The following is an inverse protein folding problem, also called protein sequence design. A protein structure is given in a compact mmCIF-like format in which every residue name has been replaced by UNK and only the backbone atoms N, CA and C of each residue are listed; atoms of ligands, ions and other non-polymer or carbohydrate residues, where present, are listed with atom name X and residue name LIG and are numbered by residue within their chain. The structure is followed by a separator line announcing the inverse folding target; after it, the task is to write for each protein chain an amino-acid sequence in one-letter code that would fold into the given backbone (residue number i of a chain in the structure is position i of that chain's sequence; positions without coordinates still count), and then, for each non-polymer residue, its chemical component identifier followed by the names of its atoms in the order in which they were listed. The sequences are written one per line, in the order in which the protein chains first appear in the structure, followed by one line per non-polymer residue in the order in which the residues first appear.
data_IF_246144166933
#
_entry.id   IF_246144166933
#
_cell.length_a   1.000
_cell.length_b   1.000
_cell.length_c   1.000
_cell.angle_alpha   90.00
_cell.angle_beta   90.00
_cell.angle_gamma   90.00
#
_symmetry.space_group_name_H-M   'P 1'
#
loop_
_entity.id
_entity.type
_entity.pdbx_description
1 polymer ?
#
# COMPACT_ATOMS: atom_id res chain seq x y z
N UNK A 1 53.79 -20.01 10.31
CA UNK A 1 52.61 -20.38 9.17
C UNK A 1 51.27 -19.47 9.85
N UNK A 2 50.96 -18.71 8.63
CA UNK A 2 49.60 -17.83 9.07
C UNK A 2 48.43 -18.89 8.71
N UNK A 3 47.33 -18.45 10.35
CA UNK A 3 46.16 -18.56 9.74
C UNK A 3 45.32 -17.65 9.61
N UNK A 4 44.05 -18.19 8.57
CA UNK A 4 43.01 -17.13 7.94
C UNK A 4 41.98 -18.00 7.78
N UNK A 5 41.20 -18.12 9.00
CA UNK A 5 39.73 -18.35 8.58
C UNK A 5 39.10 -17.51 7.87
N UNK A 6 38.68 -17.33 7.10
CA UNK A 6 37.91 -16.00 5.95
C UNK A 6 36.55 -16.13 7.06
N UNK A 7 36.53 -15.31 7.83
CA UNK A 7 34.33 -15.06 8.67
C UNK A 7 33.49 -14.20 7.06
N UNK A 8 32.77 -15.37 6.86
CA UNK A 8 31.59 -15.09 6.11
C UNK A 8 31.04 -14.04 6.56
N UNK A 9 30.79 -12.40 6.65
CA UNK A 9 29.62 -11.81 7.27
C UNK A 9 28.60 -11.64 6.07
N UNK A 10 27.80 -13.07 6.56
CA UNK A 10 26.30 -12.82 6.19
C UNK A 10 25.79 -11.47 6.67
N UNK A 11 25.33 -10.32 5.73
CA UNK A 11 24.88 -9.73 5.66
C UNK A 11 23.06 -9.65 6.25
N UNK A 12 22.57 -10.09 7.39
CA UNK A 12 21.36 -10.37 7.74
C UNK A 12 20.82 -9.21 7.21
N UNK A 13 20.00 -9.23 6.20
CA UNK A 13 19.02 -8.37 5.85
C UNK A 13 17.91 -8.28 7.32
N UNK A 14 18.51 -7.27 7.65
CA UNK A 14 17.30 -7.42 9.23
C UNK A 14 15.87 -7.18 8.54
N UNK A 15 14.95 -8.16 8.82
CA UNK A 15 13.41 -7.82 8.37
C UNK A 15 13.06 -6.83 8.71
N UNK A 16 12.25 -5.54 8.20
CA UNK A 16 11.38 -3.93 8.44
C UNK A 16 10.45 -5.04 9.88
N UNK A 17 10.87 -4.60 11.04
CA UNK A 17 10.23 -4.87 12.17
C UNK A 17 9.06 -4.11 12.67
N UNK A 18 7.60 -4.35 12.85
CA UNK A 18 6.76 -3.51 13.12
C UNK A 18 7.05 -2.83 13.93
N UNK A 19 8.02 -1.85 14.15
CA UNK A 19 8.43 -0.94 15.35
C UNK A 19 7.20 0.51 15.50
N UNK A 20 6.65 0.21 16.18
CA UNK A 20 5.99 1.67 16.36
C UNK A 20 6.32 2.93 16.11
N UNK A 21 7.46 3.06 17.13
CA UNK A 21 8.10 4.36 17.17
C UNK A 21 9.08 4.90 15.98
N UNK A 22 9.01 4.33 15.03
CA UNK A 22 9.42 4.03 14.02
C UNK A 22 8.26 4.65 12.74
N UNK A 23 7.49 4.52 13.25
CA UNK A 23 6.28 5.17 12.28
C UNK A 23 5.40 4.53 11.66
N UNK A 24 5.40 2.96 12.02
CA UNK A 24 4.71 1.69 11.68
C UNK A 24 3.69 1.87 12.33
N UNK A 25 2.76 0.95 11.62
CA UNK A 25 1.28 0.91 12.95
C UNK A 25 0.47 -0.60 12.31
N UNK A 26 -0.21 -1.26 12.67
CA UNK A 26 -1.28 -2.25 12.88
C UNK A 26 -2.66 -1.94 13.21
N UNK A 27 -3.48 -2.01 12.58
CA UNK A 27 -4.58 -1.81 13.19
C UNK A 27 -4.89 -2.92 14.20
N UNK A 28 -5.97 -2.48 15.14
CA UNK A 28 -6.41 -3.43 16.33
C UNK A 28 -6.67 -4.68 16.08
N UNK A 29 -6.55 -6.00 16.49
CA UNK A 29 -6.43 -7.11 16.02
C UNK A 29 -5.83 -7.26 14.92
N UNK A 30 -5.37 -6.66 13.90
CA UNK A 30 -4.61 -7.00 12.65
C UNK A 30 -3.53 -7.29 12.91
N UNK A 31 -2.85 -8.08 11.81
CA UNK A 31 -1.38 -8.60 11.58
C UNK A 31 -0.69 -7.59 10.52
N UNK A 32 -1.61 -7.59 9.55
CA UNK A 32 -0.43 -6.49 8.55
C UNK A 32 0.13 -5.32 9.28
N UNK A 33 1.32 -5.13 9.11
CA UNK A 33 2.07 -3.47 9.48
C UNK A 33 2.34 -2.91 8.14
N UNK A 34 2.12 -1.45 8.10
CA UNK A 34 2.20 -0.18 7.14
C UNK A 34 2.73 0.49 7.95
N UNK A 35 3.67 1.43 6.95
CA UNK A 35 3.70 3.09 6.64
C UNK A 35 3.35 4.04 6.27
N UNK A 36 2.88 4.89 6.36
CA UNK A 36 2.20 6.04 5.62
C UNK A 36 3.33 7.27 5.43
N UNK A 37 3.93 7.04 4.20
CA UNK A 37 4.70 7.99 4.04
C UNK A 37 4.40 9.32 3.26
N UNK A 38 4.42 10.00 3.91
CA UNK A 38 3.97 11.65 3.62
C UNK A 38 4.77 12.62 3.24
N UNK A 39 5.91 12.25 2.96
CA UNK A 39 7.03 13.17 2.96
C UNK A 39 7.11 13.70 1.53
N UNK A 40 6.85 13.43 0.35
CA UNK A 40 6.38 13.88 -0.86
C UNK A 40 5.31 12.87 -1.21
N UNK A 41 4.37 13.51 -2.66
CA UNK A 41 3.28 13.03 -3.36
C UNK A 41 4.25 12.07 -4.56
N UNK A 42 4.35 11.33 -5.37
CA UNK A 42 4.98 10.25 -5.95
C UNK A 42 4.10 9.47 -6.99
N UNK A 43 4.48 9.69 -8.09
CA UNK A 43 3.68 8.47 -8.98
C UNK A 43 3.53 7.03 -8.52
N UNK A 44 3.14 6.14 -9.14
CA UNK A 44 3.20 4.73 -8.62
C UNK A 44 3.97 3.82 -8.52
N UNK A 45 5.08 4.13 -10.07
CA UNK A 45 6.47 3.39 -9.87
C UNK A 45 7.28 3.80 -9.09
N UNK A 46 7.23 5.29 -8.33
CA UNK A 46 8.29 5.82 -7.48
C UNK A 46 7.36 5.66 -6.16
N UNK A 47 6.22 4.96 -6.05
CA UNK A 47 5.69 4.87 -4.74
C UNK A 47 5.83 3.75 -4.43
N UNK A 48 6.05 2.74 -5.43
CA UNK A 48 6.74 1.21 -5.05
C UNK A 48 8.15 1.27 -5.18
N UNK A 49 9.04 2.26 -5.82
CA UNK A 49 10.20 2.33 -5.25
C UNK A 49 10.72 2.54 -4.33
N UNK A 50 9.65 3.64 -3.18
CA UNK A 50 9.76 3.94 -1.95
C UNK A 50 9.79 2.71 -1.17
N UNK A 51 8.95 2.12 -1.72
CA UNK A 51 8.50 0.91 -0.36
C UNK A 51 9.45 -0.61 -0.54
N UNK A 52 10.20 -0.37 -1.72
CA UNK A 52 11.55 -1.23 -1.82
C UNK A 52 13.09 -0.73 -1.07
N UNK A 53 12.96 0.40 -1.16
CA UNK A 53 14.20 1.30 -0.86
C UNK A 53 13.84 0.83 0.73
N UNK A 54 13.05 0.84 1.39
CA UNK A 54 12.58 0.17 3.00
C UNK A 54 12.59 -1.05 2.86
N UNK A 55 12.85 -2.41 2.66
CA UNK A 55 12.34 -3.63 2.29
C UNK A 55 10.90 -3.99 2.90
N UNK A 56 10.07 -2.82 2.24
CA UNK A 56 8.80 -3.19 2.20
C UNK A 56 7.96 -3.35 0.85
N UNK A 57 6.66 -3.82 0.82
CA UNK A 57 5.97 -3.64 -0.79
C UNK A 57 4.89 -2.78 -0.41
N UNK A 58 4.46 -1.89 -1.55
CA UNK A 58 3.24 -0.97 -1.35
C UNK A 58 2.18 -1.74 -1.10
N UNK A 59 1.25 -1.57 0.00
CA UNK A 59 0.42 -2.23 0.82
C UNK A 59 -0.53 -2.80 0.21
N UNK A 60 -0.84 -4.24 -0.12
CA UNK A 60 -2.05 -5.07 0.35
C UNK A 60 -2.77 -5.25 1.05
N UNK A 61 -3.92 -3.98 1.30
CA UNK A 61 -4.39 -4.43 2.97
C UNK A 61 -5.72 -6.06 2.54
N UNK A 62 -5.88 -6.83 3.54
CA UNK A 62 -6.67 -7.61 3.15
C UNK A 62 -8.37 -7.02 3.24
N UNK A 63 -8.95 -7.63 2.32
CA UNK A 63 -10.70 -6.92 2.13
C UNK A 63 -11.23 -6.35 3.54
N UNK A 64 -10.63 -7.41 4.49
CA UNK A 64 -11.92 -7.03 6.02
C UNK A 64 -11.20 -5.89 7.02
N UNK A 65 -9.74 -5.47 6.21
CA UNK A 65 -9.52 -3.98 7.35
C UNK A 65 -9.60 -2.97 6.14
N UNK A 66 -9.40 -3.04 4.61
CA UNK A 66 -9.44 -1.77 4.01
C UNK A 66 -10.24 -0.94 4.29
N UNK A 67 -11.21 -0.50 4.51
CA UNK A 67 -12.37 0.02 5.37
C UNK A 67 -11.93 0.38 6.70
N UNK A 68 -11.64 -0.08 7.45
CA UNK A 68 -10.77 0.21 8.71
C UNK A 68 -9.24 1.23 8.80
N UNK A 69 -8.40 0.84 7.57
CA UNK A 69 -7.39 0.90 7.42
C UNK A 69 -7.58 2.56 6.49
N UNK A 70 -8.69 2.80 5.99
CA UNK A 70 -8.96 4.29 5.07
C UNK A 70 -9.19 5.34 6.49
N UNK A 71 -9.77 4.59 7.12
CA UNK A 71 -10.28 5.49 8.77
C UNK A 71 -8.73 5.70 9.61
N UNK A 72 -8.05 5.06 9.80
CA UNK A 72 -6.98 5.17 10.89
C UNK A 72 -6.08 6.08 9.89
N UNK A 73 -6.11 5.81 8.65
CA UNK A 73 -5.33 7.34 8.09
C UNK A 73 -5.70 8.61 7.94
N UNK A 74 -6.91 8.35 7.82
CA UNK A 74 -7.69 9.53 8.22
C UNK A 74 -7.72 10.52 9.45
N UNK A 75 -7.86 9.86 10.57
CA UNK A 75 -7.98 9.78 11.96
C UNK A 75 -6.57 10.45 12.37
N UNK A 76 -5.33 9.69 11.92
CA UNK A 76 -3.83 9.60 12.36
C UNK A 76 -3.23 10.62 11.51
N UNK A 77 -3.57 10.97 10.25
CA UNK A 77 -2.18 11.84 9.34
C UNK A 77 -3.41 12.33 8.53
N UNK A 78 -4.55 12.73 9.06
CA UNK A 78 -5.44 13.73 8.63
C UNK A 78 -6.18 13.50 6.58
N UNK A 79 -6.60 14.64 6.35
CA UNK A 79 -7.70 14.56 4.87
C UNK A 79 -6.38 14.59 3.82
N UNK A 80 -6.32 13.67 2.80
CA UNK A 80 -5.60 13.41 2.08
C UNK A 80 -6.15 13.12 0.67
N UNK A 81 -6.13 13.44 -0.56
CA UNK A 81 -7.07 13.07 -2.18
C UNK A 81 -7.06 11.29 -2.09
N UNK A 82 -5.39 11.08 -1.97
CA UNK A 82 -5.59 9.57 -2.33
C UNK A 82 -4.42 9.03 -1.23
N UNK A 83 -3.74 7.53 -1.51
CA UNK A 83 -2.50 7.39 -1.08
C UNK A 83 -3.09 5.60 -2.01
N UNK A 84 -1.10 5.80 -2.52
CA UNK A 84 -0.94 4.31 -3.49
C UNK A 84 -0.97 3.45 -2.56
N UNK A 85 -1.81 2.16 -3.16
CA UNK A 85 -1.73 1.28 -2.38
C UNK A 85 -1.34 -0.27 -3.35
N UNK A 86 -0.44 -1.37 -3.17
CA UNK A 86 -0.37 -2.09 -4.39
C UNK A 86 -0.86 -3.44 -5.56
N UNK A 87 -1.68 -2.16 -6.60
CA UNK A 87 -2.42 -3.19 -7.34
C UNK A 87 -2.15 -2.48 -8.87
N UNK A 88 -2.19 -2.80 -9.70
CA UNK A 88 -2.61 -2.26 -11.34
C UNK A 88 -3.66 -3.07 -11.96
N UNK A 89 -4.28 -2.39 -12.74
CA UNK A 89 -4.50 -3.00 -13.84
C UNK A 89 -3.60 -3.48 -15.34
N UNK A 90 -4.27 -4.81 -15.56
CA UNK A 90 -3.43 -5.77 -16.44
C UNK A 90 -3.71 -5.80 -17.90
N UNK A 91 -5.08 -4.52 -18.29
CA UNK A 91 -5.83 -4.98 -19.57
C UNK A 91 -7.49 -5.62 -19.26
N UNK A 92 -7.34 -5.94 -17.99
CA UNK A 92 -8.92 -7.28 -17.80
C UNK A 92 -9.07 -6.67 -16.36
N UNK A 93 -8.59 -6.98 -15.28
CA UNK A 93 -8.60 -6.80 -14.07
C UNK A 93 -7.27 -6.09 -13.08
N UNK A 94 -8.40 -5.08 -12.01
CA UNK A 94 -6.78 -4.93 -11.53
C UNK A 94 -6.00 -5.99 -10.34
N UNK A 95 -4.58 -6.19 -10.53
CA UNK A 95 -4.28 -7.21 -9.75
C UNK A 95 -3.33 -6.60 -8.61
N UNK A 96 -2.96 -7.59 -7.50
CA UNK A 96 -2.13 -6.99 -6.66
C UNK A 96 -0.79 -7.29 -6.89
N UNK A 97 0.04 -6.52 -7.25
CA UNK A 97 1.61 -7.08 -7.04
C UNK A 97 2.27 -8.35 -6.50
N UNK A 98 1.88 -8.64 -5.31
CA UNK A 98 2.47 -9.10 -4.38
C UNK A 98 2.32 -10.50 -4.71
N UNK A 99 1.29 -10.69 -4.46
CA UNK A 99 0.84 -12.34 -4.76
C UNK A 99 -0.21 -12.73 -6.19
N UNK A 100 -0.62 -11.52 -6.44
CA UNK A 100 -1.41 -11.58 -8.14
C UNK A 100 -2.78 -12.02 -7.89
N UNK A 101 -3.35 -11.76 -7.02
CA UNK A 101 -4.56 -11.85 -7.22
C UNK A 101 -5.73 -11.20 -7.36
N UNK A 102 -6.30 -11.29 -8.67
CA UNK A 102 -7.43 -10.26 -9.11
C UNK A 102 -8.52 -9.73 -7.97
N UNK A 103 -8.51 -8.18 -7.93
CA UNK A 103 -9.24 -7.39 -7.28
C UNK A 103 -10.53 -7.60 -8.70
N UNK A 104 -11.57 -8.30 -8.87
CA UNK A 104 -12.50 -8.15 -9.65
C UNK A 104 -13.55 -6.83 -9.58
N UNK A 105 -14.11 -6.37 -10.83
CA UNK A 105 -14.75 -5.29 -10.59
C UNK A 105 -15.97 -5.07 -9.94
N UNK A 106 -16.59 -6.72 -9.53
CA UNK A 106 -17.97 -6.29 -8.82
C UNK A 106 -17.89 -6.31 -7.01
N UNK A 107 -15.90 -6.10 -6.63
CA UNK A 107 -15.91 -6.10 -5.42
C UNK A 107 -16.48 -5.01 -4.87
N UNK A 108 -17.29 -5.42 -3.41
CA UNK A 108 -17.99 -3.74 -2.58
C UNK A 108 -16.80 -2.99 -2.20
N UNK A 109 -15.28 -3.20 -2.00
CA UNK A 109 -14.50 -2.07 -1.98
C UNK A 109 -14.06 -1.08 -2.99
N UNK A 110 -14.71 -1.19 -4.44
CA UNK A 110 -14.69 -0.17 -5.11
C UNK A 110 -15.61 1.42 -4.81
N UNK A 111 -15.03 2.52 -4.95
CA UNK A 111 -16.26 3.37 -4.79
C UNK A 111 -17.44 3.45 -5.29
N UNK A 112 -18.42 3.84 -5.63
CA UNK A 112 -19.12 4.44 -6.85
C UNK A 112 -18.27 5.04 -8.28
N UNK A 113 -18.68 4.45 -9.30
CA UNK A 113 -18.29 4.30 -10.57
C UNK A 113 -16.94 4.21 -10.83
N UNK A 114 -16.63 3.32 -9.91
CA UNK A 114 -15.12 2.31 -9.89
C UNK A 114 -14.96 0.77 -10.20
N UNK A 115 -14.30 0.46 -11.08
CA UNK A 115 -12.80 0.91 -11.35
C UNK A 115 -13.34 1.53 -12.80
N UNK A 116 -12.43 2.70 -12.76
CA UNK A 116 -12.32 3.39 -13.79
C UNK A 116 -11.72 2.79 -14.87
N UNK A 117 -10.74 3.07 -15.66
CA UNK A 117 -9.97 1.96 -16.69
C UNK A 117 -9.12 0.86 -16.70
N UNK A 118 -9.57 0.37 -16.83
CA UNK A 118 -8.70 -1.19 -17.03
C UNK A 118 -7.81 -1.19 -17.99
N UNK A 119 -6.63 -0.07 -18.16
CA UNK A 119 -5.50 -0.34 -19.07
C UNK A 119 -4.60 -0.03 -17.92
N UNK A 120 -3.49 -0.55 -18.69
CA UNK A 120 -2.18 -0.91 -17.92
C UNK A 120 -1.15 0.58 -16.99
N UNK A 121 -1.65 1.50 -17.42
CA UNK A 121 -1.68 2.98 -17.08
C UNK A 121 -2.34 3.48 -15.87
N UNK A 122 -3.31 2.34 -15.55
CA UNK A 122 -4.38 2.61 -14.49
C UNK A 122 -3.81 1.80 -13.06
N UNK A 123 -3.82 2.37 -11.95
CA UNK A 123 -3.30 2.41 -10.55
C UNK A 123 -4.33 2.42 -9.36
N UNK A 124 -4.03 1.48 -8.27
CA UNK A 124 -5.30 1.21 -7.65
C UNK A 124 -4.45 2.35 -6.14
N UNK A 125 -5.88 3.29 -5.80
CA UNK A 125 -5.72 3.81 -4.94
C UNK A 125 -6.18 3.82 -3.75
N UNK A 126 -6.47 3.91 -2.01
CA UNK A 126 -6.91 4.32 -1.08
C UNK A 126 -7.51 6.16 -0.75
N UNK A 127 -8.82 5.96 -1.16
CA UNK A 127 -9.12 7.12 -1.15
C UNK A 127 -9.45 7.17 0.50
N UNK A 128 -8.75 8.53 0.56
CA UNK A 128 -8.58 8.79 2.05
C UNK A 128 -8.79 10.49 2.31
N UNK A 129 -10.08 10.82 1.38
CA UNK A 129 -10.73 11.97 1.58
C UNK A 129 -12.14 11.90 2.43
N UNK A 130 -11.72 12.95 3.15
CA UNK A 130 -12.85 12.64 4.67
C UNK A 130 -13.92 12.61 4.07
N UNK A 131 -15.15 14.00 3.44
CA UNK A 131 -16.09 13.94 2.56
C UNK A 131 -16.85 12.73 1.82
N UNK A 132 -15.22 11.58 1.43
CA UNK A 132 -15.52 10.16 0.72
C UNK A 132 -16.08 9.42 1.93
N UNK A 133 -15.63 9.30 2.76
CA UNK A 133 -15.48 8.30 4.26
C UNK A 133 -17.08 8.36 4.37
N UNK A 134 -17.63 9.92 4.23
CA UNK A 134 -19.17 10.07 4.86
C UNK A 134 -20.32 9.35 3.46
N UNK A 135 -19.49 9.31 2.56
CA UNK A 135 -20.34 9.25 1.63
C UNK A 135 -20.63 7.61 0.85
N UNK A 136 -19.51 7.29 1.15
CA UNK A 136 -19.06 5.72 0.92
C UNK A 136 -18.19 4.71 2.11
N UNK A 137 -18.69 4.92 2.90
CA UNK A 137 -17.67 4.52 4.46
C UNK A 137 -17.12 2.99 4.33
N UNK A 138 -17.46 1.87 3.51
CA UNK A 138 -17.01 0.75 3.57
C UNK A 138 -16.59 0.06 1.90
N UNK A 139 -16.56 1.79 1.04
CA UNK A 139 -15.92 1.43 0.14
C UNK A 139 -14.48 2.15 -0.35
N UNK A 140 -13.64 2.03 -0.31
CA UNK A 140 -12.32 2.93 0.24
C UNK A 140 -11.25 3.22 -1.58
N UNK A 141 -11.69 1.84 -2.45
CA UNK A 141 -10.96 1.84 -3.69
C UNK A 141 -11.39 2.60 -4.93
N UNK A 142 -10.11 3.10 -5.26
CA UNK A 142 -10.41 4.14 -6.06
C UNK A 142 -9.33 4.06 -7.33
N UNK A 143 -9.60 4.09 -9.17
CA UNK A 143 -8.43 3.74 -9.96
C UNK A 143 -8.14 5.31 -10.52
N UNK A 144 -6.70 5.08 -10.73
CA UNK A 144 -6.14 6.49 -10.91
C UNK A 144 -4.79 6.42 -11.97
N UNK A 145 -4.59 7.08 -13.10
CA UNK A 145 -3.55 7.15 -14.36
C UNK A 145 -2.09 7.04 -12.75
N UNK A 146 -1.15 5.76 -13.47
CA UNK A 146 -0.35 5.61 -12.71
C UNK A 146 0.73 6.53 -12.65
N UNK A 147 0.58 7.57 -13.43
CA UNK A 147 1.54 8.64 -13.56
C UNK A 147 1.03 10.42 -12.50
N UNK A 148 0.31 9.79 -11.98
CA UNK A 148 -1.02 10.91 -10.84
C UNK A 148 0.35 10.61 -9.99
N UNK A 149 0.37 12.08 -9.20
CA UNK A 149 1.50 11.91 -7.89
C UNK A 149 0.05 11.87 -6.35
N UNK A 150 0.41 10.88 -5.96
CA UNK A 150 0.06 10.55 -4.56
C UNK A 150 0.81 10.40 -3.23
N UNK A 151 0.68 10.04 -1.97
CA UNK A 151 1.20 9.76 -0.75
C UNK A 151 1.20 7.96 -1.04
N UNK A 152 2.20 7.33 -0.29
CA UNK A 152 2.67 6.25 -0.62
C UNK A 152 2.58 5.23 0.85
N UNK A 153 1.38 4.14 0.95
CA UNK A 153 1.17 3.43 1.95
C UNK A 153 2.49 1.59 1.71
N UNK A 154 3.12 1.89 2.42
CA UNK A 154 3.91 0.45 2.38
C UNK A 154 3.28 -0.52 3.53
N UNK A 155 3.76 -1.73 3.01
CA UNK A 155 3.64 -2.84 4.37
C UNK A 155 4.33 -3.47 4.53
N UNK A 156 5.00 -3.97 5.76
CA UNK A 156 5.91 -4.81 5.89
C UNK A 156 5.40 -6.44 5.42
N UNK A 157 6.85 -6.97 4.04
CA UNK A 157 6.40 -8.33 3.50
C UNK A 157 6.89 -9.72 4.98
N UNK A 158 5.97 -9.57 5.77
CA UNK A 158 6.16 -11.06 6.82
C UNK A 158 6.48 -12.08 5.82
N UNK A 159 7.63 -12.62 5.40
CA UNK A 159 7.81 -14.28 4.41
C UNK A 159 8.35 -15.08 6.00
#
# INVERSE_FOLDING_TARGET
MHSSSIGRIEDVIERPVCVVSEGYFKLPGGEQCFKHYRDAYRSFTDAEAKCKLHNMALAQPHDNIAAALRRYILDNFGDVVSTWIGAQADGSVYRYLRDQPPLTTDSHLWAADEPEGITSDWCLGLRTRSSQLKKNPNSPYVAYRCSVSYYTLCEVVMS
#
